data_IF_041753073129
#
_entry.id   IF_041753073129
#
_cell.length_a   1.000
_cell.length_b   1.000
_cell.length_c   1.000
_cell.angle_alpha   90.00
_cell.angle_beta   90.00
_cell.angle_gamma   90.00
#
_symmetry.space_group_name_H-M   'P 1'
#
loop_
_entity.id
_entity.type
_entity.pdbx_description
1 polymer ?
#
# COMPACT_ATOMS: atom_id res chain seq x y z
N UNK A 1 -0.95 -1.73 -10.69
CA UNK A 1 0.43 -1.96 -10.39
C UNK A 1 0.80 -2.63 -10.93
N UNK A 2 2.56 -3.26 -10.99
CA UNK A 2 3.46 -3.93 -11.75
C UNK A 2 2.99 -5.00 -10.78
N UNK A 3 3.08 -6.75 -11.64
CA UNK A 3 2.95 -8.19 -10.87
C UNK A 3 3.73 -8.40 -10.48
N UNK A 4 4.01 -9.45 -9.37
CA UNK A 4 5.53 -10.33 -9.19
C UNK A 4 6.21 -10.32 -10.24
N UNK A 5 5.47 -10.79 -11.13
CA UNK A 5 6.56 -10.90 -12.92
C UNK A 5 7.23 -10.48 -13.21
N UNK A 6 6.31 -9.00 -13.58
CA UNK A 6 6.81 -7.85 -14.03
C UNK A 6 8.05 -7.32 -13.11
N UNK A 7 8.08 -7.15 -12.04
CA UNK A 7 9.16 -7.00 -10.91
C UNK A 7 10.31 -7.64 -11.12
N UNK A 8 9.53 -9.22 -10.80
CA UNK A 8 11.01 -9.93 -10.99
C UNK A 8 11.62 -9.66 -12.58
N UNK A 9 11.42 -9.71 -13.64
CA UNK A 9 11.68 -9.31 -14.87
C UNK A 9 12.49 -7.86 -14.71
N UNK A 10 12.02 -7.23 -14.46
CA UNK A 10 12.67 -5.77 -15.31
C UNK A 10 13.65 -4.97 -13.38
N UNK A 11 13.02 -6.03 -12.57
CA UNK A 11 14.36 -5.25 -11.23
C UNK A 11 15.00 -5.75 -11.15
N UNK A 12 14.37 -7.42 -10.60
CA UNK A 12 15.12 -8.60 -9.57
C UNK A 12 15.22 -9.87 -10.66
N UNK A 13 16.32 -9.78 -11.94
CA UNK A 13 15.78 -11.18 -12.74
C UNK A 13 16.56 -12.09 -11.94
N UNK A 14 17.53 -11.87 -10.96
CA UNK A 14 18.45 -12.85 -10.04
C UNK A 14 17.66 -13.48 -9.29
N UNK A 15 16.16 -12.90 -9.12
CA UNK A 15 15.22 -14.18 -8.03
C UNK A 15 14.02 -14.70 -9.06
N UNK A 16 14.09 -15.05 -10.09
CA UNK A 16 13.03 -15.45 -11.28
C UNK A 16 12.92 -17.03 -10.98
N UNK A 17 13.90 -17.63 -10.59
CA UNK A 17 13.86 -18.88 -10.08
C UNK A 17 13.34 -19.15 -9.26
N UNK A 18 13.04 -18.16 -8.20
CA UNK A 18 12.43 -17.99 -6.61
C UNK A 18 10.55 -17.47 -6.98
N UNK A 19 10.16 -17.28 -7.81
CA UNK A 19 9.20 -16.79 -8.11
C UNK A 19 7.92 -17.42 -7.81
N UNK A 20 7.71 -18.63 -7.76
CA UNK A 20 7.24 -19.09 -7.61
C UNK A 20 6.93 -19.29 -5.77
N UNK A 21 8.11 -19.75 -5.14
CA UNK A 21 8.49 -19.45 -3.38
C UNK A 21 8.11 -18.45 -3.22
N UNK A 22 8.41 -17.14 -3.57
CA UNK A 22 8.16 -15.54 -3.20
C UNK A 22 6.12 -15.87 -2.99
N UNK A 23 6.09 -15.80 -4.45
CA UNK A 23 4.15 -16.04 -4.50
C UNK A 23 3.60 -16.38 -3.31
N UNK A 24 3.91 -18.13 -3.14
CA UNK A 24 3.44 -19.08 -2.07
C UNK A 24 3.39 -18.30 -0.91
N UNK A 25 5.12 -18.00 -0.19
CA UNK A 25 5.29 -17.15 0.86
C UNK A 25 4.28 -16.02 0.95
N UNK A 26 3.92 -14.78 -0.01
CA UNK A 26 3.13 -13.73 -0.29
C UNK A 26 1.78 -13.87 0.24
N UNK A 27 1.58 -14.95 -0.21
CA UNK A 27 -0.31 -15.65 0.26
C UNK A 27 -0.14 -16.14 1.50
N UNK A 28 0.94 -17.02 1.47
CA UNK A 28 0.73 -17.33 3.32
C UNK A 28 0.70 -16.38 3.76
N UNK A 29 1.71 -15.47 3.90
CA UNK A 29 1.95 -14.01 4.93
C UNK A 29 1.09 -13.07 5.11
N UNK A 30 -0.20 -12.86 3.98
CA UNK A 30 -1.66 -12.32 3.63
C UNK A 30 -2.44 -12.79 4.69
N UNK A 31 -2.61 -14.28 3.83
CA UNK A 31 -4.11 -15.27 4.86
C UNK A 31 -3.02 -15.44 6.33
N UNK A 32 -2.40 -15.73 7.03
CA UNK A 32 -1.86 -15.33 8.35
C UNK A 32 -2.32 -13.90 8.64
N UNK A 33 -1.67 -12.87 8.53
CA UNK A 33 -2.18 -11.68 8.94
C UNK A 33 -3.73 -11.28 9.40
N UNK A 34 -4.20 -11.55 8.20
CA UNK A 34 -5.92 -11.75 7.73
C UNK A 34 -6.56 -12.42 9.04
N UNK A 35 -5.97 -13.84 9.10
CA UNK A 35 -6.64 -14.70 10.41
C UNK A 35 -6.44 -14.17 11.82
N UNK A 36 -4.99 -13.32 12.26
CA UNK A 36 -4.45 -12.85 13.75
C UNK A 36 -5.31 -11.01 13.43
N UNK A 37 -5.87 -10.76 12.39
CA UNK A 37 -6.67 -9.78 12.14
C UNK A 37 -5.32 -8.30 12.80
N UNK A 38 -3.83 -8.68 11.99
CA UNK A 38 -3.36 -8.03 12.08
C UNK A 38 -2.74 -6.95 11.01
N UNK A 39 -2.21 -5.68 10.94
CA UNK A 39 -1.87 -4.76 9.86
C UNK A 39 -0.20 -4.56 10.51
N UNK A 40 0.34 -4.50 9.25
CA UNK A 40 1.88 -4.24 9.00
C UNK A 40 2.02 -2.83 9.05
N UNK A 41 3.40 -2.03 8.29
CA UNK A 41 3.26 -0.75 7.98
C UNK A 41 2.61 -0.53 6.46
N UNK A 42 2.70 -1.18 5.77
CA UNK A 42 2.15 -1.08 4.52
C UNK A 42 0.61 -1.21 4.28
N UNK A 43 0.24 -1.93 5.28
CA UNK A 43 -1.40 -2.30 5.46
C UNK A 43 -1.78 -0.92 5.68
N UNK A 44 -1.46 -0.32 7.23
CA UNK A 44 -1.58 0.71 7.46
C UNK A 44 -1.93 1.61 5.96
N UNK A 45 -0.81 2.09 5.55
CA UNK A 45 -1.32 3.24 4.24
C UNK A 45 -2.02 2.61 3.16
N UNK A 46 -1.78 1.35 2.48
CA UNK A 46 -2.88 0.99 1.42
C UNK A 46 -4.56 0.69 1.90
N UNK A 47 -4.06 -0.16 3.54
CA UNK A 47 -5.81 0.17 3.84
C UNK A 47 -6.38 1.35 3.90
N UNK A 48 -5.70 2.40 4.67
CA UNK A 48 -6.29 3.33 4.64
C UNK A 48 -6.57 4.74 3.48
N UNK A 49 -5.99 4.28 2.44
CA UNK A 49 -6.02 4.75 1.14
C UNK A 49 -7.29 4.38 0.82
N UNK A 50 -7.58 2.78 0.85
CA UNK A 50 -8.29 1.78 -0.06
C UNK A 50 -9.89 2.57 0.78
N UNK A 51 -9.60 2.61 2.16
CA UNK A 51 -10.90 2.98 3.17
C UNK A 51 -11.49 4.36 2.64
N UNK A 52 -10.54 5.57 2.61
CA UNK A 52 -10.49 7.17 2.12
C UNK A 52 -11.40 6.94 0.63
N UNK A 53 -11.28 5.76 -0.43
CA UNK A 53 -11.46 5.88 -1.73
C UNK A 53 -13.14 5.19 -1.86
N UNK A 54 -13.10 4.32 -0.97
CA UNK A 54 -14.55 3.39 -1.05
C UNK A 54 -15.07 4.69 0.28
N UNK A 55 -15.17 5.19 0.59
CA UNK A 55 -15.96 5.64 1.40
C UNK A 55 -16.26 6.97 1.53
N UNK A 56 -16.69 7.58 0.77
CA UNK A 56 -16.56 9.13 0.49
C UNK A 56 -17.08 10.25 1.64
N UNK A 57 -17.79 9.60 2.18
CA UNK A 57 -18.37 10.30 3.84
C UNK A 57 -17.24 10.85 4.34
N UNK A 58 -16.56 9.53 4.75
CA UNK A 58 -15.26 9.51 5.81
C UNK A 58 -14.35 10.25 5.12
N UNK A 59 -13.88 10.14 3.96
CA UNK A 59 -13.04 10.77 3.23
C UNK A 59 -13.27 12.39 3.50
N UNK A 60 -14.90 12.85 3.25
CA UNK A 60 -15.48 14.50 3.54
C UNK A 60 -14.93 15.03 4.95
N UNK A 61 -15.18 13.89 5.96
CA UNK A 61 -14.83 14.03 7.45
C UNK A 61 -13.72 14.48 7.60
N UNK A 62 -12.77 13.44 7.07
CA UNK A 62 -11.32 13.96 6.76
C UNK A 62 -10.29 15.21 6.26
N UNK A 63 -11.24 15.43 5.31
CA UNK A 63 -10.74 16.64 4.19
C UNK A 63 -11.08 17.60 5.18
N UNK A 64 -12.47 17.69 5.65
CA UNK A 64 -12.86 18.81 6.81
C UNK A 64 -12.14 19.36 7.85
N UNK A 65 -11.62 18.10 7.97
CA UNK A 65 -10.78 17.88 9.45
C UNK A 65 -9.00 18.51 9.32
N UNK A 66 -8.62 18.06 8.42
CA UNK A 66 -7.55 18.77 7.33
C UNK A 66 -7.63 19.37 6.43
N UNK A 67 -8.13 20.69 6.35
CA UNK A 67 -8.30 21.87 5.75
C UNK A 67 -6.96 22.48 5.00
N UNK A 68 -5.52 22.05 5.85
CA UNK A 68 -4.59 22.18 5.22
C UNK A 68 -3.45 20.94 5.67
N UNK A 69 -2.53 20.85 4.77
CA UNK A 69 -1.71 19.48 5.15
C UNK A 69 -0.28 19.87 4.66
N UNK A 70 0.75 19.64 5.10
CA UNK A 70 2.00 19.68 5.36
C UNK A 70 2.37 19.23 5.02
N UNK A 71 3.42 18.41 4.42
CA UNK A 71 4.05 16.91 4.04
C UNK A 71 5.38 17.50 4.12
N UNK A 72 6.52 17.20 4.65
CA UNK A 72 8.11 17.61 4.69
C UNK A 72 8.41 16.34 4.41
N UNK A 73 9.88 16.46 3.66
CA UNK A 73 10.50 15.52 3.25
C UNK A 73 9.58 14.54 1.84
N UNK A 74 9.01 15.42 0.97
CA UNK A 74 8.19 15.11 0.47
C UNK A 74 8.88 14.02 -0.81
N UNK A 75 10.14 14.58 -1.09
CA UNK A 75 10.81 13.83 -2.04
C UNK A 75 10.97 12.62 -1.59
N UNK A 76 10.66 11.62 -0.84
CA UNK A 76 10.68 10.39 -0.01
C UNK A 76 9.79 9.87 -0.35
N UNK A 77 8.33 10.46 -0.49
CA UNK A 77 7.25 9.84 -0.83
C UNK A 77 7.36 8.70 -1.58
N UNK A 78 6.42 7.67 -1.53
CA UNK A 78 6.05 6.84 -2.35
C UNK A 78 4.63 6.73 -2.89
N UNK A 79 3.98 6.29 -4.20
CA UNK A 79 2.86 6.32 -5.02
C UNK A 79 1.61 6.56 -3.59
N UNK A 80 2.10 5.20 -2.70
CA UNK A 80 0.47 4.85 -2.29
C UNK A 80 0.43 6.33 -0.98
N UNK A 81 1.47 6.64 -0.80
CA UNK A 81 1.65 8.12 0.05
C UNK A 81 1.17 9.16 0.00
N UNK A 82 1.65 9.47 -1.90
CA UNK A 82 0.84 10.76 -2.34
C UNK A 82 -0.53 10.68 -3.02
N UNK A 83 -0.63 9.12 -3.51
CA UNK A 83 -2.10 9.17 -3.30
C UNK A 83 -2.76 9.31 -2.46
N UNK A 84 -2.74 9.18 -0.90
CA UNK A 84 -3.31 8.75 0.23
C UNK A 84 -3.28 11.15 0.46
N UNK A 85 -2.38 11.58 0.20
CA UNK A 85 -2.31 13.03 0.57
C UNK A 85 -2.78 13.76 -0.76
N UNK A 86 -3.26 13.29 -1.54
CA UNK A 86 -3.94 13.64 -2.75
C UNK A 86 -4.96 13.45 -2.65
N UNK A 87 -5.87 12.54 -1.94
CA UNK A 87 -7.36 12.16 -1.59
C UNK A 87 -8.03 13.42 -0.45
N UNK A 88 -6.85 13.89 0.27
CA UNK A 88 -6.80 14.27 1.96
C UNK A 88 -7.07 15.83 1.58
#
# INVERSE_FOLDING_TARGET
>A
GATLADLLEERYPYFEEWGEEIARVEQAYHKKKRQINSMDFDDLLVLTLRLLQRHEELRRLYQRRFQYVLVDEYQDTNHVQSELVDLL
#
